data_IF_541757901194
#
_entry.id   IF_541757901194
#
_cell.length_a   1.000
_cell.length_b   1.000
_cell.length_c   1.000
_cell.angle_alpha   90.00
_cell.angle_beta   90.00
_cell.angle_gamma   90.00
#
_symmetry.space_group_name_H-M   'P 1'
#
loop_
_entity.id
_entity.type
_entity.pdbx_description
1 polymer ?
#
# COMPACT_ATOMS: atom_id res chain seq x y z
N UNK A 1 -64.77 -24.98 -2.82
CA UNK A 1 -64.33 -26.54 -2.93
C UNK A 1 -62.80 -26.52 -3.42
N UNK A 2 -62.19 -27.59 -3.16
CA UNK A 2 -60.77 -27.50 -2.54
C UNK A 2 -60.12 -27.50 -4.04
N UNK A 3 -58.51 -27.54 -4.12
CA UNK A 3 -57.63 -27.79 -4.81
C UNK A 3 -56.90 -27.60 -5.71
N UNK A 4 -55.96 -27.27 -6.07
CA UNK A 4 -54.59 -27.24 -7.25
C UNK A 4 -53.91 -28.77 -8.26
N UNK A 5 -53.06 -28.54 -8.95
CA UNK A 5 -52.11 -27.65 -9.21
C UNK A 5 -51.64 -27.84 -10.73
N UNK A 6 -50.67 -27.18 -10.54
CA UNK A 6 -49.36 -27.46 -11.82
C UNK A 6 -48.47 -25.96 -12.64
N UNK A 7 -47.68 -25.75 -11.61
CA UNK A 7 -46.13 -25.34 -12.07
C UNK A 7 -45.57 -25.12 -13.60
N UNK A 8 -45.92 -23.95 -14.10
CA UNK A 8 -44.93 -24.00 -15.42
C UNK A 8 -43.72 -22.33 -15.13
N UNK A 9 -42.49 -22.81 -14.56
CA UNK A 9 -41.78 -21.81 -14.42
C UNK A 9 -40.85 -21.62 -15.58
N UNK A 10 -40.94 -20.64 -16.77
CA UNK A 10 -41.15 -20.19 -17.48
C UNK A 10 -38.93 -20.30 -17.59
N UNK A 11 -38.61 -20.45 -18.60
CA UNK A 11 -37.16 -20.99 -19.14
C UNK A 11 -36.01 -20.02 -18.74
N UNK A 12 -35.20 -19.89 -18.17
CA UNK A 12 -33.66 -19.66 -17.85
C UNK A 12 -33.04 -18.72 -18.94
N UNK A 13 -32.96 -17.48 -19.29
CA UNK A 13 -31.99 -17.33 -20.35
C UNK A 13 -31.26 -16.09 -19.35
N UNK A 14 -29.69 -16.39 -19.63
CA UNK A 14 -28.48 -16.34 -19.59
C UNK A 14 -28.39 -14.23 -19.48
N UNK A 15 -27.61 -14.97 -18.05
CA UNK A 15 -26.71 -13.65 -17.64
C UNK A 15 -25.36 -13.52 -18.21
N UNK A 16 -25.12 -12.57 -18.48
CA UNK A 16 -23.94 -12.53 -19.56
C UNK A 16 -23.10 -11.96 -18.21
N UNK A 17 -22.18 -13.31 -17.79
CA UNK A 17 -21.34 -12.90 -16.69
C UNK A 17 -19.75 -12.48 -17.25
N UNK A 18 -19.16 -11.59 -16.86
CA UNK A 18 -18.42 -10.68 -17.09
C UNK A 18 -17.16 -11.64 -16.65
N UNK A 19 -16.10 -12.18 -17.73
CA UNK A 19 -15.03 -13.12 -17.46
C UNK A 19 -14.18 -12.30 -16.91
N UNK A 20 -13.76 -11.36 -15.71
CA UNK A 20 -12.79 -10.84 -15.09
C UNK A 20 -11.45 -12.55 -15.33
N UNK A 21 -10.77 -11.99 -16.19
CA UNK A 21 -9.95 -12.63 -16.09
C UNK A 21 -8.87 -12.13 -14.65
N UNK A 22 -8.77 -13.23 -13.66
CA UNK A 22 -7.88 -12.93 -12.42
C UNK A 22 -6.43 -13.31 -12.56
N UNK A 23 -6.01 -12.05 -12.49
CA UNK A 23 -4.42 -12.07 -12.25
C UNK A 23 -3.93 -13.07 -11.56
N UNK A 24 -3.73 -14.22 -10.94
CA UNK A 24 -2.83 -14.71 -9.73
C UNK A 24 -1.69 -14.08 -8.85
N UNK A 25 -2.51 -13.70 -7.66
CA UNK A 25 -1.17 -12.52 -6.93
C UNK A 25 -0.74 -13.79 -6.50
N UNK A 26 0.54 -14.09 -6.89
CA UNK A 26 1.77 -14.83 -6.05
C UNK A 26 1.68 -14.62 -4.56
N UNK A 27 1.55 -15.26 -4.06
CA UNK A 27 2.22 -14.81 -2.67
C UNK A 27 3.74 -15.22 -2.18
N UNK A 28 4.43 -14.67 -1.55
CA UNK A 28 5.93 -14.17 -1.54
C UNK A 28 6.51 -15.79 -0.96
N UNK A 29 7.64 -15.88 -1.48
CA UNK A 29 8.22 -17.46 -1.07
C UNK A 29 9.25 -17.10 0.96
N UNK A 30 9.33 -18.21 1.23
CA UNK A 30 10.03 -18.37 2.18
C UNK A 30 11.18 -17.37 2.27
N UNK A 31 12.52 -17.77 1.03
CA UNK A 31 13.41 -17.05 1.05
C UNK A 31 13.18 -15.48 0.69
N UNK A 32 12.15 -15.28 0.09
CA UNK A 32 11.87 -13.48 -0.47
C UNK A 32 11.10 -13.15 1.56
N UNK A 33 11.11 -13.65 1.98
CA UNK A 33 10.29 -13.03 3.57
C UNK A 33 11.55 -12.85 4.18
N UNK A 34 12.80 -14.12 4.08
CA UNK A 34 13.90 -14.10 5.06
C UNK A 34 14.54 -13.02 4.41
N UNK A 35 15.02 -12.66 3.60
CA UNK A 35 15.03 -11.39 2.28
C UNK A 35 15.05 -10.01 2.95
N UNK A 36 13.46 -9.88 3.11
CA UNK A 36 12.99 -9.29 3.24
C UNK A 36 13.16 -8.74 5.37
N UNK A 37 13.22 -10.18 6.26
CA UNK A 37 13.53 -9.87 7.27
C UNK A 37 15.00 -9.23 7.76
N UNK A 38 16.16 -9.90 7.15
CA UNK A 38 17.17 -9.36 7.45
C UNK A 38 17.62 -8.22 6.99
N UNK A 39 16.43 -7.34 5.67
CA UNK A 39 17.09 -5.80 4.80
C UNK A 39 16.11 -5.53 6.26
N UNK A 40 15.12 -5.69 6.94
CA UNK A 40 14.37 -4.67 7.88
C UNK A 40 15.42 -4.33 9.19
N UNK A 41 16.72 -4.99 9.76
CA UNK A 41 17.44 -5.09 10.53
C UNK A 41 18.40 -4.13 10.61
N UNK A 42 18.59 -4.03 9.12
CA UNK A 42 19.40 -2.36 9.05
C UNK A 42 18.45 -1.07 8.79
N UNK A 43 18.31 -0.39 8.78
CA UNK A 43 17.33 0.65 8.32
C UNK A 43 17.88 0.98 7.29
N UNK A 44 18.97 1.36 6.63
CA UNK A 44 19.98 1.52 5.21
C UNK A 44 19.13 0.44 4.32
N UNK A 45 19.41 -0.21 4.93
CA UNK A 45 19.59 -2.12 3.42
C UNK A 45 17.75 -1.86 2.79
N UNK A 46 17.03 -1.42 4.38
CA UNK A 46 15.56 -1.81 4.19
C UNK A 46 15.13 -0.33 3.52
N UNK A 47 15.53 0.85 4.13
CA UNK A 47 14.77 2.14 3.37
C UNK A 47 15.47 1.63 1.51
N UNK A 48 16.93 1.29 1.19
CA UNK A 48 17.07 0.84 -0.28
C UNK A 48 16.56 0.14 -0.57
N UNK A 49 16.02 -1.06 -0.05
CA UNK A 49 15.22 -2.11 -1.34
C UNK A 49 13.62 -1.06 -1.36
N UNK A 50 13.02 -0.45 -0.20
CA UNK A 50 11.79 -0.16 -0.16
C UNK A 50 12.32 0.58 -1.60
N UNK A 51 12.80 1.94 -2.08
CA UNK A 51 13.02 2.22 -3.06
C UNK A 51 13.08 1.90 -4.61
N UNK A 52 13.70 0.75 -4.13
CA UNK A 52 14.08 -0.24 -5.46
C UNK A 52 12.43 -0.95 -5.90
N UNK A 53 11.66 -1.05 -4.42
CA UNK A 53 10.23 -1.45 -5.06
C UNK A 53 9.39 -0.25 -5.67
N UNK A 54 9.19 0.72 -4.57
CA UNK A 54 8.88 1.85 -5.19
C UNK A 54 9.41 1.98 -6.85
N UNK A 55 10.49 2.28 -7.49
CA UNK A 55 11.46 2.38 -8.53
C UNK A 55 10.75 0.98 -9.80
N UNK A 56 10.05 0.28 -9.03
CA UNK A 56 9.44 -1.11 -9.97
C UNK A 56 7.81 -0.45 -9.77
N UNK A 57 7.27 0.44 -9.23
CA UNK A 57 6.25 1.11 -9.24
C UNK A 57 5.11 -0.11 -7.95
N UNK A 58 5.85 -0.57 -7.69
CA UNK A 58 5.66 -1.88 -6.42
C UNK A 58 5.21 -1.09 -4.99
N UNK A 59 4.79 0.12 -4.63
CA UNK A 59 4.20 0.59 -3.46
C UNK A 59 3.40 -0.14 -2.32
N UNK A 60 3.10 -1.36 -2.56
CA UNK A 60 2.54 -1.79 -1.38
C UNK A 60 3.47 -2.48 -1.03
N UNK A 61 4.06 -3.04 -1.75
CA UNK A 61 5.76 -3.72 -1.15
C UNK A 61 6.65 -2.87 -0.69
N UNK A 62 6.72 -1.82 -1.00
CA UNK A 62 7.75 -0.38 -0.69
C UNK A 62 7.71 -0.50 0.94
N UNK A 63 6.00 0.07 1.15
CA UNK A 63 5.58 0.37 2.18
C UNK A 63 5.17 -0.86 2.98
N UNK A 64 5.41 -1.94 2.86
CA UNK A 64 5.17 -3.43 3.83
C UNK A 64 6.78 -3.45 4.09
N UNK A 65 7.75 -3.01 3.25
CA UNK A 65 8.99 -3.29 3.94
C UNK A 65 9.30 -1.86 4.49
N UNK A 66 9.13 -0.61 4.62
CA UNK A 66 9.33 0.43 5.46
C UNK A 66 8.66 0.59 6.87
N UNK A 67 7.22 -0.60 6.77
CA UNK A 67 6.74 -1.00 7.84
C UNK A 67 7.39 -1.77 9.13
N UNK A 68 7.99 -2.65 8.47
CA UNK A 68 9.19 -3.85 9.40
C UNK A 68 10.57 -3.15 10.04
N UNK A 69 11.09 -2.11 8.23
CA UNK A 69 12.00 -1.69 9.09
C UNK A 69 11.69 -0.25 10.02
N UNK A 70 10.57 0.48 10.36
CA UNK A 70 10.00 1.35 11.25
C UNK A 70 9.71 0.42 12.98
N UNK A 71 9.42 -0.70 12.88
CA UNK A 71 9.02 -2.00 13.61
C UNK A 71 10.71 -2.15 14.36
N UNK A 72 11.31 -2.14 13.86
CA UNK A 72 12.91 -2.15 13.92
C UNK A 72 13.24 -0.94 14.47
N UNK A 73 13.64 0.11 13.88
CA UNK A 73 13.99 1.05 13.72
C UNK A 73 13.00 2.44 14.23
N UNK A 74 12.30 2.26 14.81
CA UNK A 74 10.87 3.15 15.25
C UNK A 74 11.17 4.76 15.16
N UNK A 75 12.35 5.37 15.46
CA UNK A 75 12.74 6.86 15.43
C UNK A 75 13.81 7.10 14.00
N UNK A 76 13.54 5.89 12.80
CA UNK A 76 14.35 6.15 11.96
C UNK A 76 13.39 7.67 10.78
N UNK A 77 13.55 8.70 11.14
CA UNK A 77 13.29 10.09 10.22
C UNK A 77 13.27 9.47 8.85
N UNK A 78 14.18 9.34 8.27
CA UNK A 78 14.08 8.69 6.78
C UNK A 78 12.94 7.71 6.34
N UNK A 79 13.02 6.53 7.00
CA UNK A 79 11.98 5.33 6.52
C UNK A 79 10.42 6.33 6.64
N UNK A 80 10.42 6.97 7.87
CA UNK A 80 9.13 8.09 8.18
C UNK A 80 8.75 8.75 7.40
N UNK A 81 9.51 9.45 6.49
CA UNK A 81 8.84 10.47 5.51
C UNK A 81 8.85 9.41 4.09
N UNK A 82 9.92 8.88 3.92
CA UNK A 82 9.40 7.62 3.19
C UNK A 82 8.31 6.84 2.37
N UNK A 83 7.95 6.48 3.75
CA UNK A 83 6.63 5.83 4.62
C UNK A 83 5.64 6.55 3.70
N UNK A 84 5.59 7.87 4.36
CA UNK A 84 4.36 9.00 4.44
C UNK A 84 3.95 9.45 2.78
N UNK A 85 5.57 9.73 1.78
CA UNK A 85 5.30 9.89 0.82
C UNK A 85 4.63 8.90 0.16
N UNK A 86 5.09 7.61 -0.07
CA UNK A 86 3.79 6.08 -0.68
C UNK A 86 3.13 5.97 0.16
N UNK A 87 2.44 6.23 0.87
CA UNK A 87 1.25 6.38 1.71
C UNK A 87 0.07 7.30 0.46
N UNK A 88 0.74 8.66 0.35
CA UNK A 88 0.28 9.42 -0.22
C UNK A 88 0.12 9.20 -2.04
N UNK A 89 1.07 8.39 -2.26
CA UNK A 89 1.19 8.07 -4.25
C UNK A 89 0.06 7.01 -3.75
N UNK A 90 -0.65 5.85 -3.09
CA UNK A 90 -1.58 4.86 -3.01
C UNK A 90 -2.84 5.94 -2.66
N UNK A 91 -2.87 7.04 -3.09
CA UNK A 91 -4.31 7.85 -2.01
C UNK A 91 -4.77 7.58 -0.61
N UNK A 92 -3.53 6.79 0.16
CA UNK A 92 -3.80 7.09 1.54
C UNK A 92 -3.20 8.23 2.10
N UNK A 93 -3.82 9.40 1.82
CA UNK A 93 -3.64 10.80 1.74
C UNK A 93 -3.21 11.18 3.61
N UNK A 94 -4.81 10.17 4.23
CA UNK A 94 -4.75 10.54 5.78
C UNK A 94 -3.70 9.68 6.62
N UNK A 95 -3.25 8.93 5.88
CA UNK A 95 -2.40 7.92 6.85
C UNK A 95 -0.56 8.66 6.43
N UNK A 96 -0.43 8.95 4.97
CA UNK A 96 1.00 9.73 5.02
C UNK A 96 0.64 11.30 5.80
N UNK A 97 -0.38 11.98 5.69
CA UNK A 97 -0.27 13.53 6.58
C UNK A 97 -0.08 13.09 8.28
N UNK A 98 -0.51 11.93 8.43
CA UNK A 98 -0.67 11.59 9.66
C UNK A 98 0.91 10.78 10.27
N UNK A 99 1.48 10.81 9.60
CA UNK A 99 3.11 9.96 9.38
C UNK A 99 4.06 11.10 9.06
N UNK A 100 3.86 12.39 8.30
CA UNK A 100 4.43 13.82 8.12
C UNK A 100 3.91 14.19 9.23
N UNK A 101 2.98 14.14 9.66
CA UNK A 101 2.88 15.41 11.28
C UNK A 101 3.80 14.34 12.65
N UNK A 102 4.14 13.55 12.49
CA UNK A 102 4.95 13.03 13.56
C UNK A 102 6.61 13.40 13.55
N UNK A 103 6.91 13.81 12.41
CA UNK A 103 8.20 14.24 11.57
C UNK A 103 8.44 15.86 12.42
N UNK A 104 9.85 16.18 12.80
CA UNK A 104 10.25 17.69 13.45
C UNK A 104 10.91 18.33 12.94
N UNK A 105 10.86 19.54 12.74
CA UNK A 105 11.33 20.45 11.84
C UNK A 105 12.77 20.41 12.60
N UNK A 106 13.78 20.19 13.73
CA UNK A 106 14.88 20.09 13.72
C UNK A 106 15.55 18.55 12.82
N UNK A 107 14.83 18.14 12.26
CA UNK A 107 15.37 16.52 12.07
C UNK A 107 15.55 17.24 9.99
N UNK A 108 14.73 18.16 9.31
CA UNK A 108 13.60 18.17 8.16
C UNK A 108 13.51 20.13 8.10
N UNK A 109 13.77 20.81 7.41
CA UNK A 109 13.50 21.44 6.52
C UNK A 109 11.93 22.07 6.61
N UNK A 110 11.28 23.35 7.37
CA UNK A 110 9.66 23.64 7.29
C UNK A 110 9.51 23.41 5.69
N UNK A 111 10.28 23.54 4.76
CA UNK A 111 10.19 23.75 3.45
C UNK A 111 9.41 22.49 2.57
N UNK A 112 11.01 21.30 3.87
CA UNK A 112 10.33 20.24 3.19
C UNK A 112 9.45 19.71 3.79
N UNK A 113 9.10 19.49 5.06
CA UNK A 113 8.03 19.22 5.10
C UNK A 113 6.44 20.14 4.60
N UNK A 114 6.24 20.92 4.29
CA UNK A 114 5.69 21.82 3.57
C UNK A 114 4.98 21.08 2.34
N UNK A 115 6.10 20.50 1.58
CA UNK A 115 6.19 20.15 -0.11
C UNK A 115 5.63 18.68 0.14
N UNK A 116 6.50 18.03 1.09
CA UNK A 116 5.46 16.66 1.56
C UNK A 116 4.19 16.45 1.47
N UNK A 117 3.77 17.85 2.32
CA UNK A 117 1.98 17.71 2.94
C UNK A 117 1.26 17.98 1.46
N UNK A 118 2.19 19.00 0.86
CA UNK A 118 1.42 19.27 -0.13
C UNK A 118 1.45 18.12 -1.62
N UNK A 119 2.13 17.97 -1.26
CA UNK A 119 2.08 16.31 -2.60
C UNK A 119 0.96 15.38 -2.01
N UNK A 120 0.73 15.04 -0.46
CA UNK A 120 -0.34 13.99 -0.77
C UNK A 120 -1.70 14.84 -0.60
N UNK A 121 -1.99 16.44 -1.12
CA UNK A 121 -2.81 16.91 -1.24
C UNK A 121 -3.35 16.74 -2.46
N UNK A 122 -2.36 16.55 -3.64
CA UNK A 122 -2.41 16.31 -5.23
C UNK A 122 -2.51 15.41 -5.74
N UNK A 123 -2.09 14.12 -4.86
CA UNK A 123 -1.59 12.59 -5.33
C UNK A 123 -2.94 11.91 -6.20
N UNK A 124 -3.94 12.80 -6.25
CA UNK A 124 -5.19 12.02 -6.80
C UNK A 124 -5.73 12.12 -7.92
N UNK A 125 -5.07 12.60 -8.21
CA UNK A 125 -5.04 13.10 -10.18
C UNK A 125 -4.29 12.64 -11.18
N UNK A 126 -3.66 11.30 -11.19
CA UNK A 126 -2.55 10.82 -12.32
C UNK A 126 -3.53 9.70 -13.09
#
# INVERSE_FOLDING_TARGET
>A
MSLSPVMKCVTATFLAAGCVTSVPLTAQTIDQLDTLSDASVDAAAGIAMAREQAGRSEYLDALATLERVLAVHPKSHEARLIHAIYLCRIDDTQGGLVEIGKLKEKNYSKKLLAEARQMCAQGGED
#
